data_IF_854809976220
#
_entry.id   IF_854809976220
#
_cell.length_a   1.000
_cell.length_b   1.000
_cell.length_c   1.000
_cell.angle_alpha   90.00
_cell.angle_beta   90.00
_cell.angle_gamma   90.00
#
_symmetry.space_group_name_H-M   'P 1'
#
loop_
_entity.id
_entity.type
_entity.pdbx_description
1 polymer ?
#
# COMPACT_ATOMS: atom_id res chain seq x y z
N UNK A 1 -5.20 -37.12 15.29
CA UNK A 1 -4.15 -36.24 15.45
C UNK A 1 -3.98 -35.38 13.77
N UNK A 2 -4.99 -34.83 13.06
CA UNK A 2 -5.32 -34.19 12.00
C UNK A 2 -5.80 -33.14 11.53
N UNK A 3 -5.44 -32.05 12.49
CA UNK A 3 -5.75 -30.60 12.76
C UNK A 3 -4.92 -29.33 12.94
N UNK A 4 -4.05 -29.99 12.60
CA UNK A 4 -2.86 -29.11 11.96
C UNK A 4 -2.84 -28.05 10.78
N UNK A 5 -2.58 -28.43 9.52
CA UNK A 5 -2.42 -28.22 8.36
C UNK A 5 -3.83 -27.14 7.91
N UNK A 6 -4.71 -27.36 8.34
CA UNK A 6 -6.15 -26.51 7.92
C UNK A 6 -6.26 -24.88 8.93
N UNK A 7 -5.93 -25.56 10.32
CA UNK A 7 -6.23 -24.32 10.99
C UNK A 7 -4.69 -23.84 11.12
N UNK A 8 -3.56 -24.13 11.00
CA UNK A 8 -2.17 -23.23 11.03
C UNK A 8 -2.65 -22.59 9.43
N UNK A 9 -2.86 -23.12 8.39
CA UNK A 9 -3.54 -22.97 7.04
C UNK A 9 -4.58 -21.58 7.19
N UNK A 10 -5.70 -21.55 8.07
CA UNK A 10 -6.50 -20.54 7.90
C UNK A 10 -6.18 -19.51 8.94
N UNK A 11 -4.93 -19.96 9.42
CA UNK A 11 -4.38 -18.77 10.93
C UNK A 11 -3.65 -17.96 9.92
N UNK A 12 -2.91 -18.41 8.87
CA UNK A 12 -2.11 -18.11 8.12
C UNK A 12 -2.51 -17.12 7.12
N UNK A 13 -3.67 -17.72 6.46
CA UNK A 13 -4.70 -16.58 5.80
C UNK A 13 -4.81 -15.70 6.38
N UNK A 14 -5.98 -15.52 7.45
CA UNK A 14 -6.05 -14.85 8.43
C UNK A 14 -5.39 -13.90 8.86
N UNK A 15 -4.01 -13.69 8.83
CA UNK A 15 -2.68 -13.07 8.92
C UNK A 15 -2.25 -12.35 7.46
N UNK A 16 -2.79 -12.72 6.53
CA UNK A 16 -2.36 -12.44 5.23
C UNK A 16 -3.64 -11.40 4.80
N UNK A 17 -5.13 -11.15 5.66
CA UNK A 17 -5.94 -10.35 5.51
C UNK A 17 -4.96 -9.38 6.08
N UNK A 18 -4.08 -8.70 5.00
CA UNK A 18 -4.10 -7.54 5.02
C UNK A 18 -5.57 -6.24 5.55
N UNK A 19 -5.36 -6.07 7.25
CA UNK A 19 -6.67 -5.08 7.55
C UNK A 19 -6.33 -3.51 6.82
N UNK A 20 -7.64 -3.28 6.16
CA UNK A 20 -7.78 -1.98 5.51
C UNK A 20 -7.67 -0.82 6.94
N UNK A 21 -6.85 0.14 6.36
CA UNK A 21 -5.88 1.12 7.39
C UNK A 21 -5.04 1.02 7.80
N UNK A 22 -4.21 -0.52 8.12
CA UNK A 22 -2.63 -0.30 7.75
C UNK A 22 -1.63 0.60 7.06
N UNK A 23 -0.81 1.50 7.95
CA UNK A 23 0.20 1.94 7.00
C UNK A 23 1.22 1.10 7.17
N UNK A 24 1.54 0.86 5.63
CA UNK A 24 3.22 0.00 5.32
C UNK A 24 4.16 1.30 4.53
N UNK A 25 5.16 0.66 4.31
CA UNK A 25 6.34 1.63 4.03
C UNK A 25 6.64 1.04 2.55
N UNK A 26 6.38 1.85 1.71
CA UNK A 26 6.53 1.73 0.07
C UNK A 26 7.38 2.16 -0.54
N UNK A 27 8.40 1.35 -1.38
CA UNK A 27 9.32 1.80 -2.17
C UNK A 27 9.16 2.87 -3.37
N UNK A 28 9.33 3.67 -3.93
CA UNK A 28 9.02 4.09 -5.20
C UNK A 28 9.85 3.73 -6.05
N UNK A 29 9.18 2.93 -7.17
CA UNK A 29 9.37 2.31 -8.38
C UNK A 29 9.83 3.04 -9.17
N UNK A 30 8.79 3.87 -9.89
CA UNK A 30 8.71 4.74 -10.50
C UNK A 30 7.84 6.05 -10.28
N UNK A 31 8.07 7.11 -10.67
CA UNK A 31 7.34 8.62 -10.67
C UNK A 31 6.84 8.89 -12.23
N UNK A 32 5.69 9.05 -12.80
CA UNK A 32 5.22 9.67 -13.71
C UNK A 32 4.35 11.28 -13.45
N UNK A 33 4.10 11.72 -14.59
CA UNK A 33 4.12 13.34 -14.47
C UNK A 33 2.32 13.25 -13.72
N UNK A 34 1.59 11.92 -13.73
CA UNK A 34 0.20 12.14 -13.10
C UNK A 34 0.39 11.31 -11.85
N UNK A 35 1.08 9.99 -12.06
CA UNK A 35 1.12 9.23 -10.82
C UNK A 35 2.43 8.68 -10.51
N UNK A 36 2.63 8.12 -9.07
CA UNK A 36 3.70 7.24 -8.41
C UNK A 36 3.72 6.14 -8.09
N UNK A 37 3.90 5.45 -9.04
CA UNK A 37 3.87 3.85 -8.83
C UNK A 37 5.23 3.55 -7.40
N UNK A 38 4.23 2.72 -6.56
CA UNK A 38 5.18 2.21 -5.31
C UNK A 38 4.96 1.16 -5.01
N UNK A 39 5.74 0.35 -4.84
CA UNK A 39 6.23 -1.01 -4.35
C UNK A 39 6.07 -1.01 -2.48
N UNK A 40 5.21 -1.59 -1.98
CA UNK A 40 4.79 -1.89 -0.51
C UNK A 40 4.93 -3.57 0.21
N UNK A 41 5.76 -4.08 -0.67
CA UNK A 41 6.01 -5.49 -0.68
C UNK A 41 4.60 -6.66 -1.10
N UNK A 42 3.81 -6.01 -1.64
CA UNK A 42 2.36 -6.43 -1.97
C UNK A 42 2.65 -7.47 -3.34
N UNK A 43 1.61 -8.17 -3.56
CA UNK A 43 1.07 -9.15 -4.85
C UNK A 43 1.38 -8.18 -5.80
N UNK A 44 0.75 -6.54 -5.92
CA UNK A 44 0.86 -6.20 -6.59
C UNK A 44 1.32 -4.64 -6.57
N UNK A 45 2.18 -3.84 -7.25
CA UNK A 45 2.38 -2.27 -7.16
C UNK A 45 0.77 -1.63 -7.14
N UNK A 46 1.07 -0.42 -6.49
CA UNK A 46 0.12 0.56 -6.27
C UNK A 46 0.24 1.87 -6.90
N UNK A 47 -0.47 2.48 -7.50
CA UNK A 47 -0.81 3.42 -8.12
C UNK A 47 -1.28 4.74 -6.85
N UNK A 48 -0.29 5.84 -6.62
CA UNK A 48 -0.73 6.89 -5.74
C UNK A 48 -0.66 8.03 -6.79
N UNK A 49 -1.78 8.90 -6.82
CA UNK A 49 -1.69 10.36 -7.77
C UNK A 49 -0.59 11.50 -6.87
N UNK A 50 0.63 11.74 -8.33
CA UNK A 50 1.18 12.64 -8.03
C UNK A 50 1.19 13.71 -6.06
N UNK A 51 -0.48 14.52 -6.98
CA UNK A 51 -0.72 15.48 -6.05
C UNK A 51 -0.84 14.76 -4.34
N UNK A 52 -0.63 13.65 -3.93
CA UNK A 52 -0.30 12.99 -2.96
C UNK A 52 0.88 13.54 -2.26
N UNK A 53 1.85 13.36 -3.14
CA UNK A 53 3.01 13.31 -2.87
C UNK A 53 3.69 14.92 -2.90
N UNK A 54 2.74 15.73 -3.79
CA UNK A 54 3.10 17.32 -3.61
C UNK A 54 3.08 17.98 -2.04
N UNK A 55 3.57 18.89 -1.51
CA UNK A 55 3.55 19.56 0.14
C UNK A 55 2.47 20.50 -0.62
N UNK A 56 2.62 21.61 0.61
CA UNK A 56 1.69 22.57 0.86
C UNK A 56 2.10 23.69 -0.30
N UNK A 57 3.37 23.66 -1.01
CA UNK A 57 4.25 24.53 -1.48
C UNK A 57 3.81 24.06 -2.91
N UNK A 58 3.09 22.59 -3.32
CA UNK A 58 3.26 22.34 -4.57
C UNK A 58 4.48 21.63 -5.01
N UNK A 59 5.57 21.27 -4.42
CA UNK A 59 6.80 20.73 -4.89
C UNK A 59 6.83 18.76 -4.49
N UNK A 60 7.24 18.27 -5.69
CA UNK A 60 7.43 17.04 -5.32
C UNK A 60 8.68 16.53 -4.04
N UNK A 61 8.08 16.29 -3.56
CA UNK A 61 8.99 15.61 -1.84
C UNK A 61 9.63 14.02 -2.00
N UNK A 62 9.38 13.50 -3.46
CA UNK A 62 9.26 12.22 -3.79
C UNK A 62 10.25 11.64 -4.73
N UNK A 63 11.48 10.68 -4.74
CA UNK A 63 12.30 10.09 -6.18
C UNK A 63 12.14 8.77 -6.18
N UNK A 64 12.66 8.30 -7.26
CA UNK A 64 12.27 6.76 -7.42
C UNK A 64 13.99 6.43 -6.35
N UNK A 65 13.40 5.05 -5.67
CA UNK A 65 14.49 4.77 -4.74
C UNK A 65 13.78 5.71 -3.74
N UNK A 66 12.86 6.33 -2.82
CA UNK A 66 12.65 6.94 -1.71
C UNK A 66 11.29 5.87 -1.35
N UNK A 67 11.11 5.95 0.13
CA UNK A 67 10.95 5.18 0.42
C UNK A 67 9.86 6.09 1.15
N UNK A 68 7.77 5.75 1.14
CA UNK A 68 7.17 6.64 1.23
C UNK A 68 5.84 5.78 2.19
N UNK A 69 5.15 6.45 3.04
CA UNK A 69 4.08 5.63 4.12
C UNK A 69 2.91 5.60 3.44
N UNK A 70 2.58 4.65 2.90
CA UNK A 70 1.07 4.86 2.31
C UNK A 70 -0.42 3.71 3.23
N UNK A 71 -1.21 4.21 3.35
CA UNK A 71 -2.33 3.31 3.90
C UNK A 71 -2.87 2.67 2.70
N UNK A 72 -3.12 1.17 3.65
CA UNK A 72 -3.97 0.35 2.50
C UNK A 72 -5.61 0.72 2.53
N UNK A 73 -5.97 1.18 1.97
CA UNK A 73 -7.26 1.11 1.86
C UNK A 73 -8.61 0.59 1.20
N UNK A 74 -8.07 -0.66 0.60
CA UNK A 74 -8.75 -2.02 0.35
C UNK A 74 -7.88 -2.96 -0.27
N UNK A 75 -7.61 -3.67 0.27
CA UNK A 75 -6.58 -5.18 -0.56
C UNK A 75 -6.91 -5.62 -2.02
N UNK A 76 -8.77 -5.75 -2.13
CA UNK A 76 -9.16 -6.12 -3.27
C UNK A 76 -10.15 -5.50 -3.96
N UNK A 77 -10.46 -5.28 -5.37
CA UNK A 77 -11.62 -4.88 -5.87
C UNK A 77 -11.93 -6.14 -6.83
N UNK A 78 -11.50 -7.20 -6.81
CA UNK A 78 -11.37 -8.54 -7.59
C UNK A 78 -11.03 -8.09 -8.70
N UNK A 79 -9.89 -7.19 -9.23
CA UNK A 79 -9.03 -6.87 -10.67
C UNK A 79 -7.57 -7.25 -10.16
N UNK A 80 -7.50 -7.31 -8.83
CA UNK A 80 -6.06 -7.76 -8.41
C UNK A 80 -5.29 -6.28 -7.79
N UNK A 81 -5.89 -5.03 -8.14
CA UNK A 81 -5.68 -3.67 -7.82
C UNK A 81 -5.57 -3.38 -6.15
N UNK A 82 -4.65 -2.84 -5.41
CA UNK A 82 -4.73 -2.48 -3.94
C UNK A 82 -4.70 -1.18 -4.14
N UNK A 83 -6.02 -0.76 -3.34
CA UNK A 83 -6.00 0.59 -3.39
C UNK A 83 -5.43 1.41 -2.49
N UNK A 84 -4.34 2.26 -2.38
CA UNK A 84 -3.44 3.05 -1.28
C UNK A 84 -4.19 4.01 -1.60
N UNK A 85 -4.21 5.26 -0.36
CA UNK A 85 -4.76 6.19 -0.27
C UNK A 85 -3.42 7.01 0.76
N UNK A 86 -3.06 8.11 0.77
CA UNK A 86 -2.32 8.59 1.66
C UNK A 86 -2.75 9.85 2.41
N UNK A 87 -3.86 10.41 1.84
CA UNK A 87 -4.81 11.08 2.48
C UNK A 87 -5.30 10.68 4.54
N UNK A 88 -6.01 9.35 4.19
CA UNK A 88 -6.36 8.70 5.23
C UNK A 88 -5.06 8.41 5.93
N UNK A 89 -3.95 8.10 5.50
CA UNK A 89 -2.85 7.42 6.17
C UNK A 89 -3.03 9.21 7.35
N UNK A 90 -2.31 10.12 6.61
CA UNK A 90 -2.12 11.16 7.89
C UNK A 90 -3.65 11.27 8.79
N UNK A 91 -4.92 11.35 8.37
CA UNK A 91 -6.01 10.94 9.55
C UNK A 91 -5.97 9.96 10.79
N UNK A 92 -5.08 8.82 10.95
CA UNK A 92 -4.54 7.98 11.36
C UNK A 92 -3.94 7.79 12.15
N UNK A 93 -2.88 8.78 11.85
CA UNK A 93 -1.61 9.10 12.51
C UNK A 93 -1.48 10.09 13.84
#
# INVERSE_FOLDING_TARGET
MSESFAALFEESLKRAEMRPGEVITAEVVRVEHNHVVVNAGLKSEAYVPISEFKNDQGELEVQVGDFVSVAVEAVENGYGDTILSRDKAKRLA
#
